data_IF_369168387493
#
_entry.id   IF_369168387493
#
_cell.length_a   1.000
_cell.length_b   1.000
_cell.length_c   1.000
_cell.angle_alpha   90.00
_cell.angle_beta   90.00
_cell.angle_gamma   90.00
#
_symmetry.space_group_name_H-M   'P 1'
#
loop_
_entity.id
_entity.type
_entity.pdbx_description
1 polymer ?
#
# COMPACT_ATOMS: atom_id res chain seq x y z
N UNK A 1 0.76 24.05 2.58
CA UNK A 1 0.84 23.45 4.42
C UNK A 1 -0.01 22.05 4.92
N UNK A 2 -1.38 22.24 4.65
CA UNK A 2 -2.00 21.07 5.21
C UNK A 2 -2.17 19.46 4.22
N UNK A 3 -1.22 19.88 3.32
CA UNK A 3 -0.85 18.66 2.05
C UNK A 3 -0.09 17.87 2.06
N UNK A 4 1.26 18.65 3.08
CA UNK A 4 2.24 17.76 3.52
C UNK A 4 2.18 17.33 4.16
N UNK A 5 1.14 17.58 5.46
CA UNK A 5 0.81 16.70 6.76
C UNK A 5 0.13 15.65 6.56
N UNK A 6 -0.76 16.06 5.76
CA UNK A 6 -1.63 14.79 4.99
C UNK A 6 -0.66 13.43 4.46
N UNK A 7 -0.33 14.12 3.66
CA UNK A 7 1.36 13.13 2.79
C UNK A 7 1.74 12.18 3.88
N UNK A 8 2.58 12.45 5.03
CA UNK A 8 3.12 12.17 5.89
C UNK A 8 1.80 10.98 6.49
N UNK A 9 1.24 11.21 7.00
CA UNK A 9 0.43 10.65 7.62
C UNK A 9 -0.26 9.43 6.44
N UNK A 10 -0.27 9.72 5.49
CA UNK A 10 -0.51 8.54 4.65
C UNK A 10 0.79 7.76 4.25
N UNK A 11 1.39 8.53 4.51
CA UNK A 11 3.10 7.42 3.96
C UNK A 11 3.54 6.67 5.14
N UNK A 12 2.88 6.84 6.39
CA UNK A 12 2.79 6.14 7.47
C UNK A 12 1.84 4.87 7.45
N UNK A 13 0.55 5.40 6.95
CA UNK A 13 -0.35 4.17 6.55
C UNK A 13 0.03 3.17 5.36
N UNK A 14 0.74 3.62 4.46
CA UNK A 14 0.76 3.21 3.48
C UNK A 14 1.82 2.16 4.06
N UNK A 15 2.75 2.46 4.84
CA UNK A 15 4.26 1.75 5.30
C UNK A 15 3.64 0.66 6.62
N UNK A 16 2.49 0.77 6.49
CA UNK A 16 1.78 0.42 8.15
C UNK A 16 0.98 -1.06 7.47
N UNK A 17 0.21 -0.69 6.22
CA UNK A 17 -0.47 -1.72 5.40
C UNK A 17 0.51 -2.54 4.94
N UNK A 18 1.67 -2.12 4.31
CA UNK A 18 2.69 -2.63 3.34
C UNK A 18 3.10 -4.31 4.32
N UNK A 19 3.40 -3.59 5.55
CA UNK A 19 3.95 -4.42 6.75
C UNK A 19 3.31 -5.14 7.20
N UNK A 20 1.77 -5.04 7.20
CA UNK A 20 0.73 -5.95 7.07
C UNK A 20 0.82 -7.19 6.39
N UNK A 21 0.88 -6.91 5.19
CA UNK A 21 0.40 -7.92 4.13
C UNK A 21 1.73 -8.17 3.43
N UNK A 22 3.21 -8.05 4.23
CA UNK A 22 4.10 -8.55 4.44
C UNK A 22 4.00 -9.72 5.61
N UNK A 23 3.88 -9.28 6.51
CA UNK A 23 4.05 -9.95 7.91
C UNK A 23 2.81 -10.75 7.76
N UNK A 24 1.79 -11.17 7.10
CA UNK A 24 0.77 -12.09 7.04
C UNK A 24 0.79 -12.59 5.71
N UNK A 25 1.89 -12.44 4.76
CA UNK A 25 1.87 -13.58 4.09
C UNK A 25 2.03 -15.17 3.97
N UNK A 26 2.10 -15.11 5.10
CA UNK A 26 2.42 -16.50 5.33
C UNK A 26 1.72 -17.11 6.59
N UNK A 27 0.41 -15.79 6.97
CA UNK A 27 0.22 -16.47 8.08
C UNK A 27 -1.29 -16.13 7.35
N UNK A 28 -2.26 -16.24 8.60
CA UNK A 28 -3.68 -15.95 8.34
C UNK A 28 -3.78 -13.99 8.38
N UNK A 29 -4.20 -13.87 7.16
CA UNK A 29 -4.60 -12.63 6.74
C UNK A 29 -6.07 -12.40 7.05
N UNK A 30 -6.61 -11.47 7.98
CA UNK A 30 -8.29 -11.68 8.24
C UNK A 30 -8.45 -13.00 8.02
N UNK A 31 -9.85 -13.24 7.51
CA UNK A 31 -10.75 -14.45 7.27
C UNK A 31 -9.72 -15.07 6.03
N UNK A 32 -8.75 -15.05 5.65
CA UNK A 32 -8.47 -15.02 4.62
C UNK A 32 -6.77 -16.11 4.93
N UNK A 33 -6.66 -17.44 3.83
CA UNK A 33 -5.63 -17.98 4.52
C UNK A 33 -4.53 -17.84 3.05
N UNK A 34 -3.51 -17.16 3.55
CA UNK A 34 -2.53 -16.83 2.25
C UNK A 34 -1.69 -18.21 2.03
N UNK A 35 -1.56 -18.98 3.04
CA UNK A 35 -0.31 -19.93 3.30
C UNK A 35 -1.05 -21.06 2.41
N UNK A 36 -2.47 -21.52 2.07
CA UNK A 36 -2.83 -22.45 1.32
C UNK A 36 -3.35 -22.13 -0.19
N UNK A 37 -3.07 -21.15 -0.51
CA UNK A 37 -3.46 -19.85 -1.84
C UNK A 37 -2.21 -19.01 -1.92
N UNK A 38 -1.36 -19.96 -3.00
CA UNK A 38 -0.19 -19.01 -3.95
C UNK A 38 -0.29 -18.19 -4.45
N UNK A 39 -1.32 -17.75 -5.24
CA UNK A 39 -1.81 -17.07 -5.81
C UNK A 39 -1.91 -15.25 -5.04
N UNK A 40 -2.81 -15.74 -3.66
CA UNK A 40 -2.91 -14.76 -2.33
C UNK A 40 -1.90 -14.06 -1.92
N UNK A 41 -1.03 -15.08 -1.73
CA UNK A 41 0.27 -14.76 -0.82
C UNK A 41 1.07 -14.26 -1.54
N UNK A 42 1.33 -14.48 -3.16
CA UNK A 42 1.88 -13.89 -3.91
C UNK A 42 1.43 -11.78 -4.42
N UNK A 43 0.02 -12.01 -4.20
CA UNK A 43 -0.53 -11.16 -4.65
C UNK A 43 -0.37 -9.88 -2.76
N UNK A 44 -0.24 -9.88 -1.87
CA UNK A 44 -0.25 -9.87 -0.76
C UNK A 44 1.55 -9.03 -0.62
N UNK A 45 2.26 -10.05 -1.14
CA UNK A 45 3.93 -9.68 -1.04
C UNK A 45 3.88 -8.67 -1.95
N UNK A 46 3.68 -8.91 -3.58
CA UNK A 46 3.41 -8.06 -4.40
C UNK A 46 3.22 -6.63 -4.03
N UNK A 47 1.72 -6.77 -3.48
CA UNK A 47 1.11 -5.14 -3.32
C UNK A 47 2.15 -4.30 -2.17
N UNK A 48 2.87 -5.34 -1.48
CA UNK A 48 3.58 -4.58 -0.31
C UNK A 48 4.20 -4.41 -0.64
N UNK A 49 5.52 -4.67 -1.31
CA UNK A 49 6.46 -3.82 -2.26
C UNK A 49 6.06 -2.91 -2.49
N UNK A 50 5.04 -2.96 -3.50
CA UNK A 50 4.41 -1.64 -4.49
C UNK A 50 4.39 -0.70 -3.55
N UNK A 51 3.52 -0.63 -2.24
CA UNK A 51 3.32 0.49 -1.24
C UNK A 51 4.45 0.76 -0.79
N UNK A 52 5.46 -0.04 -0.40
CA UNK A 52 6.96 0.61 -0.12
C UNK A 52 7.29 1.48 -0.81
N UNK A 53 7.26 1.04 -2.51
CA UNK A 53 7.97 1.87 -3.44
C UNK A 53 7.27 3.28 -3.85
N UNK A 54 5.96 3.50 -3.49
CA UNK A 54 4.89 4.75 -3.39
C UNK A 54 5.35 5.13 -2.10
N UNK A 55 5.58 4.95 -1.03
CA UNK A 55 6.33 5.55 0.01
C UNK A 55 7.35 6.04 -0.16
N UNK A 56 8.39 5.48 -0.58
CA UNK A 56 9.62 6.18 -0.77
C UNK A 56 9.35 7.10 -2.19
N UNK A 57 8.49 6.81 -2.83
CA UNK A 57 8.41 8.22 -3.86
C UNK A 57 7.88 9.59 -3.02
N UNK A 58 6.64 8.73 -2.04
CA UNK A 58 5.95 10.14 -1.32
C UNK A 58 7.28 10.44 -0.53
N UNK A 59 7.67 10.22 0.03
CA UNK A 59 9.10 10.64 0.60
C UNK A 59 9.83 12.17 -0.20
N UNK A 60 10.33 11.36 -1.53
CA UNK A 60 10.82 12.16 -2.73
C UNK A 60 9.99 13.61 -2.88
N UNK A 61 8.77 13.20 -3.17
CA UNK A 61 7.84 13.47 -3.14
C UNK A 61 7.58 15.11 -2.30
N UNK A 62 7.42 14.89 -1.20
CA UNK A 62 7.10 15.24 0.33
C UNK A 62 8.61 16.47 0.39
N UNK A 63 9.82 16.50 -0.07
CA UNK A 63 11.24 17.23 0.25
C UNK A 63 10.73 17.81 -1.06
N UNK A 64 11.21 17.54 -2.37
CA UNK A 64 11.41 18.19 -3.64
C UNK A 64 9.98 18.40 -4.63
N UNK A 65 8.62 17.62 -4.57
CA UNK A 65 7.68 17.64 -4.99
C UNK A 65 6.82 19.34 -5.07
N UNK A 66 6.04 19.27 -6.19
CA UNK A 66 4.72 20.28 -6.05
C UNK A 66 3.53 19.74 -5.49
N UNK A 67 2.26 20.66 -5.01
CA UNK A 67 1.12 20.00 -4.37
C UNK A 67 0.50 18.92 -5.23
N UNK A 68 0.67 19.32 -6.66
CA UNK A 68 -0.02 18.28 -7.74
C UNK A 68 0.68 17.11 -7.43
N UNK A 69 2.31 16.83 -7.19
CA UNK A 69 2.49 15.71 -7.24
C UNK A 69 2.08 14.87 -6.31
N UNK A 70 2.23 15.59 -4.76
CA UNK A 70 1.73 15.03 -3.18
C UNK A 70 0.23 14.37 -4.16
N UNK A 71 -0.47 15.25 -4.59
CA UNK A 71 -2.05 14.72 -5.23
C UNK A 71 -1.80 13.62 -5.42
N UNK A 72 -1.10 13.74 -6.81
CA UNK A 72 -1.04 12.51 -7.70
C UNK A 72 -0.61 10.52 -7.12
N UNK A 73 -0.17 11.09 -5.86
CA UNK A 73 0.84 10.42 -5.48
C UNK A 73 -0.03 9.68 -4.23
N UNK A 74 -0.71 10.70 -3.87
CA UNK A 74 -2.01 10.49 -2.56
C UNK A 74 -3.04 9.25 -3.63
N UNK A 75 -3.16 9.83 -4.58
CA UNK A 75 -3.95 9.02 -5.85
C UNK A 75 -3.31 7.93 -6.06
N UNK A 76 -2.39 8.10 -6.12
CA UNK A 76 -1.34 6.50 -6.66
C UNK A 76 -1.72 5.39 -5.39
N UNK A 77 -1.17 5.59 -3.96
CA UNK A 77 -1.33 5.10 -3.22
C UNK A 77 -2.59 4.10 -2.74
N UNK A 78 -3.40 5.36 -3.00
CA UNK A 78 -5.00 4.90 -2.79
C UNK A 78 -5.38 3.48 -3.86
N UNK A 79 -5.10 3.77 -4.95
CA UNK A 79 -5.64 3.25 -6.28
C UNK A 79 -4.78 1.74 -5.59
N UNK A 80 -3.43 1.77 -5.30
CA UNK A 80 -2.94 0.38 -5.43
C UNK A 80 -3.95 -0.39 -4.40
N UNK A 81 -3.90 0.48 -3.24
CA UNK A 81 -4.72 -0.09 -1.52
C UNK A 81 -5.87 -0.78 -2.30
N UNK A 82 -7.00 0.31 -2.84
CA UNK A 82 -8.16 -0.10 -3.36
C UNK A 82 -8.08 -1.81 -4.41
N UNK A 83 -7.12 -1.25 -5.38
CA UNK A 83 -7.32 -2.97 -6.46
C UNK A 83 -6.72 -3.96 -5.53
N UNK A 84 -5.57 -3.71 -4.20
CA UNK A 84 -5.35 -4.81 -3.31
C UNK A 84 -6.59 -5.15 -3.27
N UNK A 85 -7.63 -4.33 -2.38
CA UNK A 85 -8.71 -4.62 -1.79
C UNK A 85 -9.74 -5.70 -2.37
N UNK A 86 -10.27 -4.89 -3.62
CA UNK A 86 -10.96 -6.08 -5.05
C UNK A 86 -10.55 -6.76 -5.49
N UNK A 87 -9.44 -6.98 -5.50
CA UNK A 87 -8.87 -8.44 -6.06
C UNK A 87 -8.93 -9.32 -4.74
N UNK A 88 -8.40 -9.28 -3.62
CA UNK A 88 -8.46 -9.58 -2.97
C UNK A 88 -10.34 -10.35 -2.11
N UNK A 89 -11.40 -9.57 -2.76
CA UNK A 89 -12.35 -9.99 -2.67
C UNK A 89 -12.83 -10.88 -3.59
N UNK A 90 -12.34 -10.72 -4.74
CA UNK A 90 -12.16 -11.70 -6.02
C UNK A 90 -11.96 -12.77 -5.98
N UNK A 91 -11.01 -13.50 -5.22
CA UNK A 91 -9.92 -14.76 -4.93
C UNK A 91 -10.85 -15.80 -4.60
N UNK A 92 -12.43 -15.51 -3.94
CA UNK A 92 -13.18 -16.41 -2.92
C UNK A 92 -13.48 -17.70 -4.12
#
# INVERSE_FOLDING_TARGET
MIIKVLMIFFIIFLLALAYTLWSHSDKKFLIYSPNENLTMKNIMRFTSVLLVLVSILGVVVLLIGTKEMNLITLILGSLIAAAFSIYLANIR
#
